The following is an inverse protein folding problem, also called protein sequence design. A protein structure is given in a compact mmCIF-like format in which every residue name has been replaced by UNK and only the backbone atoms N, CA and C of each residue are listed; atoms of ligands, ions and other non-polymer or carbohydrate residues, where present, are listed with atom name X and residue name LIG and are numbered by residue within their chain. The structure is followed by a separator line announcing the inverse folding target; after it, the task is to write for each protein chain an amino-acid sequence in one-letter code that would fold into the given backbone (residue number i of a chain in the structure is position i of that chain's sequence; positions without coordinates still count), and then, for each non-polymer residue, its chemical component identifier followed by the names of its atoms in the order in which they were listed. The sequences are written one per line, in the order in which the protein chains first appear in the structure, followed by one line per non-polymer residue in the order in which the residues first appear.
data_IF_550706710727
#
_entry.id   IF_550706710727
#
_cell.length_a   1.000
_cell.length_b   1.000
_cell.length_c   1.000
_cell.angle_alpha   90.00
_cell.angle_beta   90.00
_cell.angle_gamma   90.00
#
_symmetry.space_group_name_H-M   'P 1'
#
loop_
_entity.id
_entity.type
_entity.pdbx_description
1 polymer ?
#
# COMPACT_ATOMS: atom_id res chain seq x y z
N UNK A 1 19.21 2.60 -3.42
CA UNK A 1 18.52 2.31 -2.17
C UNK A 1 18.68 0.44 -2.39
N UNK A 2 19.15 0.55 -0.81
CA UNK A 2 19.28 -0.99 -0.41
C UNK A 2 17.94 -2.02 -0.37
N UNK A 3 17.74 -2.79 -0.56
CA UNK A 3 16.82 -4.10 -0.14
C UNK A 3 15.83 -3.91 1.07
N UNK A 4 16.87 -3.48 2.13
CA UNK A 4 16.21 -2.99 3.73
C UNK A 4 15.39 -1.55 3.58
N UNK A 5 15.87 -0.58 2.84
CA UNK A 5 15.29 0.69 2.99
C UNK A 5 14.41 0.77 1.58
N UNK A 6 14.22 -0.17 1.17
CA UNK A 6 13.05 -0.53 0.31
C UNK A 6 11.84 -1.11 0.76
N UNK A 7 12.20 -1.93 2.07
CA UNK A 7 11.10 -2.56 2.71
C UNK A 7 10.96 -1.58 3.99
N UNK A 8 11.70 -0.70 4.29
CA UNK A 8 10.90 0.30 5.13
C UNK A 8 10.48 0.94 4.69
N UNK A 9 10.18 1.31 2.87
CA UNK A 9 9.73 2.65 2.30
C UNK A 9 8.19 1.68 2.46
N UNK A 10 8.18 0.57 1.91
CA UNK A 10 6.97 0.05 1.84
C UNK A 10 6.73 -0.51 3.27
N UNK A 11 6.84 -0.40 4.39
CA UNK A 11 6.16 -0.82 5.28
C UNK A 11 5.22 0.88 5.74
N UNK A 12 6.06 1.91 5.55
CA UNK A 12 5.78 3.57 5.59
C UNK A 12 4.53 3.88 4.75
N UNK A 13 4.66 2.99 3.52
CA UNK A 13 3.68 3.25 2.35
C UNK A 13 2.42 2.74 2.95
N UNK A 14 2.23 1.29 3.94
CA UNK A 14 1.42 0.63 4.54
C UNK A 14 0.86 1.64 5.56
N UNK A 15 1.20 2.51 6.30
CA UNK A 15 0.84 3.74 6.71
C UNK A 15 0.74 4.42 6.72
N UNK A 16 0.57 4.85 5.61
CA UNK A 16 0.60 6.10 4.90
C UNK A 16 -1.17 5.88 4.16
N UNK A 17 -1.14 4.60 3.56
CA UNK A 17 -2.16 4.19 3.06
C UNK A 17 -3.62 3.97 4.11
N UNK A 18 -3.43 4.13 5.38
CA UNK A 18 -4.17 3.89 6.80
C UNK A 18 -4.85 5.61 6.83
N UNK A 19 -3.36 6.14 6.75
CA UNK A 19 -3.52 7.52 7.55
C UNK A 19 -4.15 9.29 6.12
N UNK A 20 -4.09 8.33 5.16
CA UNK A 20 -4.53 9.38 4.14
C UNK A 20 -5.63 9.59 3.66
N UNK A 21 -6.68 8.57 4.64
CA UNK A 21 -8.14 8.83 4.32
C UNK A 21 -8.83 10.27 5.54
N UNK A 22 -7.65 10.34 6.34
CA UNK A 22 -7.80 11.61 7.24
C UNK A 22 -7.90 12.95 6.25
N UNK A 23 -7.23 13.03 5.02
CA UNK A 23 -7.35 14.26 4.43
C UNK A 23 -8.01 14.00 3.24
N UNK A 24 -8.62 13.12 3.09
CA UNK A 24 -10.32 12.98 2.75
C UNK A 24 -11.43 12.95 3.24
N UNK A 25 -12.57 14.00 3.02
CA UNK A 25 -13.73 14.24 3.42
C UNK A 25 -14.32 12.69 3.89
N UNK A 26 -14.59 12.28 4.67
CA UNK A 26 -15.18 11.08 5.30
C UNK A 26 -16.44 11.07 4.26
N UNK A 27 -16.48 9.37 3.65
CA UNK A 27 -16.98 9.64 3.01
C UNK A 27 -19.04 9.48 3.60
N UNK A 28 -20.07 9.84 3.18
CA UNK A 28 -21.36 10.09 4.22
C UNK A 28 -21.55 9.05 4.55
N UNK A 29 -21.70 8.36 5.78
CA UNK A 29 -22.30 7.25 6.14
C UNK A 29 -23.92 6.75 5.84
N UNK A 30 -24.55 5.96 5.78
CA UNK A 30 -26.42 5.67 5.56
C UNK A 30 -26.81 6.47 7.07
N UNK A 31 -28.18 7.08 6.76
CA UNK A 31 -28.94 7.85 7.62
C UNK A 31 -28.69 7.31 8.53
N UNK A 32 -29.36 5.84 9.02
CA UNK A 32 -28.87 5.41 9.76
C UNK A 32 -27.95 4.77 10.64
N UNK A 33 -26.63 4.83 9.72
CA UNK A 33 -25.34 4.96 10.38
C UNK A 33 -25.05 6.20 11.23
N UNK A 34 -25.46 7.70 10.97
CA UNK A 34 -25.16 8.53 11.68
C UNK A 34 -26.41 8.80 13.40
N UNK A 35 -27.41 7.64 13.12
CA UNK A 35 -27.84 7.67 14.63
C UNK A 35 -27.64 7.03 15.42
N UNK A 36 -26.10 6.19 14.77
CA UNK A 36 -25.41 4.79 15.53
C UNK A 36 -24.45 5.72 15.96
N UNK A 37 -24.22 5.37 17.75
CA UNK A 37 -22.93 6.10 18.24
C UNK A 37 -21.54 5.66 17.03
N UNK A 38 -21.13 6.79 17.19
CA UNK A 38 -19.49 6.66 16.14
C UNK A 38 -19.32 5.38 16.78
N UNK A 39 -18.43 4.15 15.78
CA UNK A 39 -18.52 3.20 16.02
C UNK A 39 -16.92 3.65 16.34
N UNK A 40 -16.44 3.90 17.76
CA UNK A 40 -14.61 3.89 17.73
C UNK A 40 -14.36 2.71 17.16
N UNK A 41 -13.29 2.90 16.56
CA UNK A 41 -12.50 2.36 15.61
C UNK A 41 -11.55 1.33 16.88
N UNK A 42 -11.35 0.57 17.27
CA UNK A 42 -10.73 -0.25 18.38
C UNK A 42 -9.21 -0.50 17.54
N UNK A 43 -8.51 0.78 17.95
CA UNK A 43 -7.32 0.47 17.30
C UNK A 43 -6.61 2.15 17.51
N UNK A 44 -5.14 1.89 17.83
CA UNK A 44 -4.60 3.28 17.98
C UNK A 44 -4.48 4.26 16.54
N UNK A 45 -4.74 5.33 16.67
CA UNK A 45 -4.98 6.32 15.81
C UNK A 45 -3.40 6.18 14.78
N UNK A 46 -3.51 6.32 13.80
CA UNK A 46 -2.46 5.75 12.76
C UNK A 46 -2.11 6.99 12.80
N UNK A 47 -0.53 7.02 12.96
CA UNK A 47 0.13 8.33 13.05
C UNK A 47 1.83 8.20 11.93
N UNK A 48 1.81 8.43 10.50
CA UNK A 48 2.27 7.89 9.57
C UNK A 48 3.36 9.39 9.46
N UNK A 49 4.08 8.97 8.91
CA UNK A 49 5.41 10.39 8.26
C UNK A 49 4.52 10.98 7.00
N UNK A 50 4.46 12.53 6.98
CA UNK A 50 4.14 12.69 5.86
C UNK A 50 4.81 13.00 4.55
N UNK A 51 5.67 11.88 4.03
CA UNK A 51 6.39 11.78 2.91
C UNK A 51 6.17 12.03 1.64
N UNK A 52 6.63 13.43 1.23
CA UNK A 52 6.01 13.94 0.30
C UNK A 52 6.28 12.96 -1.23
N UNK A 53 7.29 11.79 -1.32
CA UNK A 53 7.31 10.91 -2.70
C UNK A 53 6.11 9.82 -2.19
N UNK A 54 5.67 9.51 -1.30
CA UNK A 54 4.54 8.90 -1.06
C UNK A 54 3.33 8.87 -2.03
N UNK A 55 2.48 10.01 -2.67
CA UNK A 55 1.54 9.74 -3.71
C UNK A 55 2.50 9.46 -5.27
N UNK A 56 3.60 9.54 -5.36
CA UNK A 56 3.95 9.13 -6.85
C UNK A 56 4.30 7.31 -6.81
N UNK A 57 4.45 7.22 -5.37
CA UNK A 57 4.35 5.77 -5.23
C UNK A 57 3.27 5.11 -5.36
N UNK A 58 2.26 5.33 -4.56
CA UNK A 58 0.62 5.10 -4.44
C UNK A 58 0.38 5.30 -6.23
N UNK A 59 0.41 5.84 -6.62
CA UNK A 59 0.22 5.80 -8.23
C UNK A 59 1.10 4.57 -9.25
N UNK A 60 2.20 4.83 -9.09
CA UNK A 60 3.27 3.38 -9.45
C UNK A 60 2.22 2.42 -8.97
N UNK A 61 2.10 2.25 -7.41
CA UNK A 61 1.79 0.66 -7.24
C UNK A 61 0.31 0.57 -7.76
N UNK A 62 -0.70 1.24 -8.33
CA UNK A 62 -2.08 1.30 -8.48
C UNK A 62 -1.34 0.85 -9.79
N UNK A 63 -0.93 1.97 -10.70
CA UNK A 63 -0.72 1.42 -12.43
C UNK A 63 -0.13 0.37 -12.73
N UNK A 64 0.55 -0.12 -11.44
CA UNK A 64 1.54 -1.57 -12.07
C UNK A 64 0.20 -3.00 -11.86
N UNK A 65 -0.73 -2.25 -11.33
CA UNK A 65 -1.75 -3.60 -10.37
C UNK A 65 -2.40 -4.38 -11.52
N UNK A 66 -2.85 -3.23 -12.37
CA UNK A 66 -2.99 -3.48 -13.90
C UNK A 66 -2.91 -4.53 -14.75
N UNK A 67 -1.41 -4.18 -14.78
CA UNK A 67 -0.52 -4.71 -15.60
C UNK A 67 0.05 -6.25 -14.70
N UNK A 68 0.31 -6.50 -13.46
CA UNK A 68 0.83 -7.19 -12.43
C UNK A 68 0.11 -7.77 -11.90
N UNK A 69 -1.73 -8.56 -11.98
CA UNK A 69 -2.01 -8.40 -11.03
C UNK A 69 -2.05 -9.64 -9.61
N UNK A 70 -1.78 -10.27 -10.24
CA UNK A 70 -0.88 -11.64 -8.98
C UNK A 70 0.25 -11.03 -7.98
N UNK A 71 1.08 -10.34 -8.70
CA UNK A 71 2.37 -9.62 -8.10
C UNK A 71 1.96 -8.19 -6.84
N UNK A 72 0.73 -7.74 -7.49
CA UNK A 72 -0.13 -6.84 -6.99
C UNK A 72 -0.47 -6.77 -5.61
N UNK A 73 -1.23 -8.07 -5.73
CA UNK A 73 -2.21 -9.30 -4.64
C UNK A 73 -1.24 -9.25 -3.47
N UNK A 74 0.20 -9.67 -3.89
CA UNK A 74 1.08 -10.28 -2.97
C UNK A 74 1.64 -9.21 -2.19
N UNK A 75 1.67 -8.36 -2.97
CA UNK A 75 1.67 -6.59 -2.10
C UNK A 75 1.01 -6.21 -1.36
N UNK A 76 -0.64 -5.95 -1.62
CA UNK A 76 -1.02 -5.35 -1.14
C UNK A 76 -1.44 -6.36 0.02
N UNK A 77 -1.69 -7.34 0.27
CA UNK A 77 -1.66 -8.21 1.18
C UNK A 77 -0.62 -8.41 2.40
N UNK A 78 0.31 -8.08 1.81
CA UNK A 78 1.82 -7.99 2.83
C UNK A 78 1.98 -6.45 3.74
N UNK A 79 2.07 -5.23 2.43
CA UNK A 79 2.08 -4.31 3.27
C UNK A 79 1.42 -3.50 3.27
N UNK A 80 0.25 -3.27 2.59
CA UNK A 80 -1.13 -2.68 2.95
C UNK A 80 -2.22 -2.95 4.17
N UNK A 81 -2.65 -4.62 3.97
CA UNK A 81 -3.18 -4.92 4.94
C UNK A 81 -3.23 -5.55 6.16
N UNK A 82 -0.89 -5.58 5.96
CA UNK A 82 -0.41 -6.12 7.09
C UNK A 82 -0.77 -7.04 7.58
N UNK A 83 -0.91 -8.39 6.44
CA UNK A 83 -1.59 -9.72 6.92
C UNK A 83 0.17 -10.58 6.70
N UNK A 84 0.32 -11.37 8.16
CA UNK A 84 1.88 -11.75 8.63
C UNK A 84 2.02 -13.31 8.19
N UNK A 85 1.01 -14.13 8.72
CA UNK A 85 0.60 -15.27 8.25
C UNK A 85 0.84 -15.57 7.04
N UNK A 86 2.39 -15.42 6.35
CA UNK A 86 2.15 -15.90 4.87
C UNK A 86 2.48 -17.47 4.43
N UNK A 87 2.59 -18.17 5.07
CA UNK A 87 2.37 -19.55 4.61
C UNK A 87 0.82 -20.03 4.49
N UNK A 88 -0.05 -19.37 5.12
CA UNK A 88 -1.34 -19.26 4.93
C UNK A 88 -1.57 -18.69 3.35
N UNK A 89 -1.67 -17.21 3.30
CA UNK A 89 -1.51 -16.67 1.99
C UNK A 89 -0.80 -17.24 1.07
N UNK A 90 0.32 -18.04 1.25
CA UNK A 90 0.56 -18.85 0.04
C UNK A 90 0.25 -20.37 -0.28
N UNK A 91 -0.65 -21.02 0.69
CA UNK A 91 -1.42 -22.07 0.56
C UNK A 91 -2.78 -21.75 -0.04
N UNK A 92 -3.30 -20.52 0.38
CA UNK A 92 -4.93 -19.72 -0.11
C UNK A 92 -4.28 -19.67 -1.91
N UNK A 93 -3.23 -18.72 -2.05
CA UNK A 93 -2.88 -18.68 -3.18
C UNK A 93 -2.59 -19.46 -4.19
N UNK A 94 -2.34 -21.07 -3.52
CA UNK A 94 -1.64 -22.58 -4.51
C UNK A 94 -0.23 -22.12 -4.42
N UNK A 95 0.47 -21.26 -3.78
CA UNK A 95 1.75 -20.64 -4.36
C UNK A 95 2.98 -21.36 -3.53
N UNK A 96 4.09 -21.41 -3.71
CA UNK A 96 5.04 -21.69 -2.77
C UNK A 96 5.41 -20.36 -1.93
N UNK A 97 6.14 -20.75 -0.52
CA UNK A 97 6.33 -18.91 0.46
C UNK A 97 7.32 -18.46 -0.65
N UNK A 98 8.50 -18.95 -1.01
CA UNK A 98 9.56 -18.35 -1.82
C UNK A 98 8.77 -17.67 -3.04
N UNK A 99 8.12 -17.90 -3.83
CA UNK A 99 7.29 -17.26 -4.51
C UNK A 99 6.24 -16.27 -4.23
N UNK A 100 5.67 -16.33 -3.16
CA UNK A 100 5.18 -15.36 -2.52
C UNK A 100 6.10 -14.13 -2.31
N UNK A 101 6.88 -14.17 -1.91
CA UNK A 101 8.21 -13.00 -1.38
C UNK A 101 8.63 -12.41 -2.58
N UNK A 102 9.04 -13.60 -3.61
CA UNK A 102 9.56 -13.11 -5.08
C UNK A 102 8.93 -12.11 -5.44
N UNK A 103 7.50 -12.30 -5.86
CA UNK A 103 6.80 -11.48 -6.23
C UNK A 103 6.06 -10.00 -5.47
N UNK A 104 6.39 -10.43 -4.00
CA UNK A 104 6.35 -9.15 -3.35
C UNK A 104 7.29 -8.63 -3.68
N UNK A 105 8.85 -8.90 -3.77
CA UNK A 105 9.79 -7.96 -3.76
C UNK A 105 9.77 -7.45 -5.44
N UNK A 106 9.79 -8.35 -6.37
CA UNK A 106 9.69 -7.98 -7.74
C UNK A 106 8.77 -6.79 -7.71
N UNK A 107 7.49 -6.54 -7.02
CA UNK A 107 6.33 -5.75 -6.82
C UNK A 107 6.87 -4.15 -6.34
N UNK A 108 7.46 -4.67 -5.33
CA UNK A 108 7.88 -3.21 -4.78
C UNK A 108 9.20 -2.58 -5.23
N UNK A 109 10.37 -3.61 -6.58
CA UNK A 109 11.23 -3.08 -6.75
C UNK A 109 10.62 -1.98 -8.07
N UNK A 110 9.84 -2.74 -8.80
CA UNK A 110 8.82 -2.09 -10.20
C UNK A 110 8.30 -0.84 -9.67
N UNK A 111 7.15 -0.83 -8.38
CA UNK A 111 6.59 0.10 -8.48
C UNK A 111 7.72 1.58 -7.45
N UNK A 112 8.98 1.06 -7.01
CA UNK A 112 9.52 2.40 -6.44
C UNK A 112 10.65 2.66 -8.03
N UNK A 113 10.76 2.13 -9.03
CA UNK A 113 11.37 2.21 -10.56
C UNK A 113 10.80 2.93 -11.06
N UNK A 114 9.52 2.93 -11.19
CA UNK A 114 7.89 3.53 -11.39
C UNK A 114 7.44 4.92 -11.13
N UNK A 115 7.52 5.04 -9.33
CA UNK A 115 7.78 6.59 -8.52
C UNK A 115 8.31 7.08 -8.94
N UNK A 116 9.81 6.95 -9.35
CA UNK A 116 10.99 7.42 -9.88
C UNK A 116 10.45 8.21 -10.76
N UNK A 117 10.07 7.36 -11.99
CA UNK A 117 9.63 7.88 -13.59
C UNK A 117 8.83 8.89 -12.89
N UNK A 118 7.45 8.95 -12.27
CA UNK A 118 6.28 10.04 -12.62
C UNK A 118 7.30 11.08 -11.67
N UNK A 119 7.88 11.04 -10.58
CA UNK A 119 8.23 12.19 -9.66
C UNK A 119 9.13 13.23 -10.84
N UNK A 120 9.68 12.42 -11.70
CA UNK A 120 10.49 13.11 -12.72
C UNK A 120 9.78 13.64 -13.82
N UNK A 121 8.90 13.00 -14.42
CA UNK A 121 7.59 13.50 -15.78
C UNK A 121 7.48 14.72 -14.82
N UNK A 122 6.69 14.94 -13.27
CA UNK A 122 5.78 15.39 -12.71
C UNK A 122 6.58 17.13 -12.86
N UNK A 123 7.98 16.70 -11.80
CA UNK A 123 9.21 17.92 -12.46
C UNK A 123 9.18 18.64 -13.64
N UNK A 124 9.29 18.08 -14.79
CA UNK A 124 9.36 18.42 -15.90
C UNK A 124 8.02 19.09 -16.71
N UNK A 125 6.66 18.79 -15.99
CA UNK A 125 5.77 19.12 -16.32
C UNK A 125 4.92 20.72 -16.04
N UNK A 126 5.82 21.24 -14.88
CA UNK A 126 6.00 22.40 -14.06
C UNK A 126 7.03 23.32 -14.74
#
# INVERSE_FOLDING_TARGET
MTDQQLHVLCLQYGQWCRTRRYFAPPVPGSLLGQFQKARQWVGEEPDADLIQDMPYFNMAVHGLAEQEPEEAICFTLFYHHGFRPVKQLAACMGISRKTFYNRMNRYAERALKMSLVLKRAQLQSV
#
